data_IF_682984177545
#
_entry.id   IF_682984177545
#
_cell.length_a   1.000
_cell.length_b   1.000
_cell.length_c   1.000
_cell.angle_alpha   90.00
_cell.angle_beta   90.00
_cell.angle_gamma   90.00
#
_symmetry.space_group_name_H-M   'P 1'
#
loop_
_entity.id
_entity.type
_entity.pdbx_description
1 polymer ?
#
# COMPACT_ATOMS: atom_id res chain seq x y z
N UNK A 1 -13.81 -0.91 19.22
CA UNK A 1 -14.47 -0.70 18.50
C UNK A 1 -13.00 0.79 17.97
N UNK A 2 -12.31 1.24 18.07
CA UNK A 2 -11.27 2.06 18.04
C UNK A 2 -10.10 1.28 17.27
N UNK A 3 -9.77 0.42 17.75
CA UNK A 3 -8.34 -0.36 17.38
C UNK A 3 -8.35 -0.84 15.32
N UNK A 4 -9.37 -1.06 15.09
CA UNK A 4 -9.87 -1.28 13.73
C UNK A 4 -9.48 -0.10 13.33
N UNK A 5 -9.98 1.11 13.35
CA UNK A 5 -9.40 2.04 12.51
C UNK A 5 -7.96 2.17 12.52
N UNK A 6 -7.26 2.06 13.76
CA UNK A 6 -5.81 2.15 13.53
C UNK A 6 -5.38 1.57 12.90
N UNK A 7 -5.50 0.29 12.75
CA UNK A 7 -4.88 -1.11 12.08
C UNK A 7 -4.77 -0.71 10.97
N UNK A 8 -6.20 0.11 10.33
CA UNK A 8 -6.30 0.47 8.46
C UNK A 8 -5.05 1.40 8.41
N UNK A 9 -4.82 2.37 9.54
CA UNK A 9 -4.52 3.61 9.23
C UNK A 9 -3.14 2.84 9.29
N UNK A 10 -2.39 2.59 10.37
CA UNK A 10 -0.96 2.11 10.81
C UNK A 10 -0.37 1.34 9.72
N UNK A 11 -1.78 0.47 9.28
CA UNK A 11 -1.36 -0.83 8.69
C UNK A 11 -1.09 -0.72 7.20
N UNK A 12 -1.60 0.78 7.14
CA UNK A 12 -1.39 1.08 5.21
C UNK A 12 -0.05 2.04 5.18
N UNK A 13 0.00 3.29 6.43
CA UNK A 13 1.51 3.48 6.47
C UNK A 13 2.54 2.43 6.53
N UNK A 14 2.66 1.60 7.39
CA UNK A 14 4.08 0.90 7.02
C UNK A 14 3.90 -0.01 6.05
N UNK A 15 2.76 -0.58 5.15
CA UNK A 15 3.14 -1.21 3.85
C UNK A 15 3.32 -0.23 2.81
N UNK A 16 2.85 1.20 2.97
CA UNK A 16 3.63 1.93 1.65
C UNK A 16 4.71 2.35 2.09
N UNK A 17 5.39 2.54 3.53
CA UNK A 17 6.65 2.51 3.88
C UNK A 17 7.54 1.76 3.45
N UNK A 18 7.51 0.57 3.15
CA UNK A 18 8.20 -0.85 3.32
C UNK A 18 8.16 -0.82 1.43
N UNK A 19 7.05 -1.08 1.10
CA UNK A 19 7.18 -1.28 -0.79
C UNK A 19 7.84 0.01 -1.28
N UNK A 20 7.69 1.55 -0.96
CA UNK A 20 8.39 2.83 -1.82
C UNK A 20 9.76 2.89 -0.90
N UNK A 21 10.41 2.17 -0.10
CA UNK A 21 11.53 2.38 0.88
C UNK A 21 12.60 1.37 0.14
N UNK A 22 11.89 0.12 -0.01
CA UNK A 22 12.26 -1.03 -0.68
C UNK A 22 12.78 -0.77 -2.40
N UNK A 23 11.71 -0.02 -3.25
CA UNK A 23 11.88 0.23 -4.12
C UNK A 23 13.14 1.55 -4.60
N UNK A 24 13.57 2.53 -3.23
CA UNK A 24 14.04 3.81 -3.33
C UNK A 24 15.51 2.46 -2.85
N UNK A 25 15.67 2.16 -1.57
CA UNK A 25 17.09 1.46 -1.42
C UNK A 25 17.21 0.28 -2.77
N UNK A 26 16.47 -0.63 -3.32
CA UNK A 26 16.71 -1.01 -4.56
C UNK A 26 17.71 -0.57 -6.11
N UNK A 27 16.76 0.58 -6.09
CA UNK A 27 17.63 1.29 -7.01
C UNK A 27 19.05 1.89 -6.45
N UNK A 28 19.12 2.71 -5.33
CA UNK A 28 20.59 3.12 -4.60
C UNK A 28 21.15 2.31 -4.88
N UNK A 29 20.91 0.91 -4.25
CA UNK A 29 22.50 -0.16 -4.22
C UNK A 29 22.76 -0.94 -5.88
N UNK A 30 21.74 -1.10 -6.59
CA UNK A 30 22.19 -1.74 -7.81
C UNK A 30 21.60 -1.60 -9.43
N UNK A 31 20.80 -0.30 -9.31
CA UNK A 31 20.31 0.61 -10.54
C UNK A 31 19.50 -0.91 -11.45
N UNK A 32 19.57 -1.77 -11.02
CA UNK A 32 18.92 -3.30 -11.96
C UNK A 32 17.79 -3.00 -11.88
N UNK A 33 16.55 -2.66 -12.43
CA UNK A 33 15.18 -2.72 -12.41
C UNK A 33 14.90 -3.94 -12.75
N UNK A 34 15.13 -4.85 -12.98
CA UNK A 34 14.78 -6.71 -12.62
C UNK A 34 14.87 -7.10 -10.96
N UNK A 35 16.45 -6.79 -10.48
CA UNK A 35 16.87 -7.11 -9.28
C UNK A 35 15.68 -5.94 -8.09
N UNK A 36 15.44 -4.92 -8.39
CA UNK A 36 15.02 -4.11 -7.60
C UNK A 36 13.24 -4.37 -7.80
N UNK A 37 12.70 -4.92 -8.68
CA UNK A 37 11.59 -4.87 -8.47
C UNK A 37 11.19 -6.77 -8.01
N UNK A 38 12.31 -7.78 -7.61
CA UNK A 38 12.61 -8.51 -7.37
C UNK A 38 12.68 -8.38 -5.95
N UNK A 39 13.55 -7.59 -5.35
CA UNK A 39 13.61 -7.35 -4.11
C UNK A 39 12.25 -6.10 -3.35
N UNK A 40 11.76 -5.77 -4.40
CA UNK A 40 10.47 -4.79 -3.65
C UNK A 40 9.83 -5.70 -3.70
N UNK A 41 9.55 -6.60 -4.50
CA UNK A 41 8.06 -7.90 -4.60
C UNK A 41 8.24 -8.69 -3.32
N UNK A 42 9.55 -8.84 -2.43
CA UNK A 42 9.97 -9.69 -1.62
C UNK A 42 9.31 -9.09 -0.54
N UNK A 43 9.94 -7.99 -0.24
CA UNK A 43 10.10 -6.95 0.63
C UNK A 43 8.42 -6.73 0.78
N UNK A 44 7.33 -6.28 -0.49
CA UNK A 44 5.89 -5.84 0.25
C UNK A 44 5.31 -7.33 0.41
N UNK A 45 5.64 -8.47 -0.03
CA UNK A 45 4.97 -9.84 0.38
C UNK A 45 5.57 -9.94 2.08
N UNK A 46 6.49 -9.76 2.38
CA UNK A 46 6.85 -10.32 4.05
C UNK A 46 6.16 -9.16 5.02
N UNK A 47 6.24 -7.65 4.35
CA UNK A 47 5.68 -6.22 4.93
C UNK A 47 4.39 -7.14 5.45
N UNK A 48 3.33 -7.16 3.91
CA UNK A 48 1.92 -7.63 4.19
C UNK A 48 1.45 -8.87 4.89
N UNK A 49 2.44 -9.95 4.84
CA UNK A 49 2.27 -11.25 5.56
C UNK A 49 2.18 -10.48 7.16
N UNK A 50 3.67 -10.14 7.50
CA UNK A 50 4.12 -9.53 9.17
C UNK A 50 2.42 -8.76 9.33
N UNK A 51 1.81 -7.64 8.84
CA UNK A 51 0.69 -6.63 8.99
C UNK A 51 -0.38 -7.63 9.56
N UNK A 52 -0.81 -8.57 8.54
CA UNK A 52 -1.96 -9.45 8.68
C UNK A 52 -1.86 -10.02 9.73
N UNK A 53 -0.60 -11.00 9.83
CA UNK A 53 -0.45 -11.30 11.45
C UNK A 53 -0.45 -10.79 12.73
N UNK A 54 0.18 -9.07 12.63
CA UNK A 54 0.13 -8.77 13.50
C UNK A 54 -1.45 -7.82 14.03
N UNK A 55 -2.19 -7.71 13.05
CA UNK A 55 -3.24 -6.79 13.21
C UNK A 55 -4.21 -7.39 12.95
N UNK A 56 -4.04 -8.58 12.02
CA UNK A 56 -5.38 -9.42 11.49
C UNK A 56 -6.71 -9.42 12.39
N UNK A 57 -6.69 -9.29 13.83
CA UNK A 57 -7.49 -9.72 14.82
C UNK A 57 -8.34 -8.11 15.15
N UNK A 58 -7.93 -6.89 14.28
CA UNK A 58 -8.48 -6.04 14.33
C UNK A 58 -9.19 -5.28 13.15
N UNK A 59 -8.34 -5.47 11.87
CA UNK A 59 -8.53 -5.41 10.69
C UNK A 59 -6.80 -5.22 9.83
N UNK A 60 -7.14 -5.78 8.67
CA UNK A 60 -6.11 -5.82 7.79
C UNK A 60 -6.31 -5.69 6.28
N UNK A 61 -7.74 -4.73 5.65
CA UNK A 61 -7.92 -4.94 4.81
C UNK A 61 -6.76 -3.88 3.51
N UNK A 62 -5.87 -3.13 4.69
CA UNK A 62 -4.89 -1.86 3.84
C UNK A 62 -4.94 -1.38 2.42
N UNK A 63 -6.32 -1.22 2.11
CA UNK A 63 -6.92 -1.28 0.51
C UNK A 63 -8.15 -1.08 0.47
N UNK A 64 -8.56 0.28 0.05
CA UNK A 64 -9.68 0.62 0.04
C UNK A 64 -10.28 -0.78 -0.90
N UNK A 65 -10.21 -0.80 -1.95
CA UNK A 65 -10.56 -1.88 -2.97
C UNK A 65 -10.96 -3.36 -2.38
N UNK A 66 -9.71 -3.75 -1.71
CA UNK A 66 -10.33 -4.90 0.05
C UNK A 66 -11.82 -4.47 0.39
N UNK A 67 -11.37 -3.59 0.95
CA UNK A 67 -12.78 -2.61 1.95
C UNK A 67 -13.82 -2.54 0.76
N UNK A 68 -13.58 -1.97 -0.53
CA UNK A 68 -15.04 -1.93 -1.19
C UNK A 68 -15.51 -3.69 -1.30
N UNK A 69 -15.02 -4.72 -1.37
CA UNK A 69 -15.30 -6.21 -1.70
C UNK A 69 -15.92 -6.84 -0.41
N UNK A 70 -15.14 -6.43 0.96
CA UNK A 70 -15.84 -6.66 1.92
C UNK A 70 -17.20 -5.44 2.07
N UNK A 71 -17.27 -4.76 1.91
CA UNK A 71 -18.60 -3.79 2.09
C UNK A 71 -19.46 -4.68 1.09
N UNK A 72 -18.84 -5.18 -0.14
CA UNK A 72 -20.22 -5.88 -1.21
C UNK A 72 -20.66 -7.16 -0.90
N UNK A 73 -19.88 -7.62 -0.06
CA UNK A 73 -20.04 -9.32 0.70
C UNK A 73 -21.14 -8.72 2.15
N UNK A 74 -21.65 -7.38 2.18
CA UNK A 74 -21.83 -7.14 3.94
C UNK A 74 -20.92 -7.09 4.98
N UNK A 75 -20.05 -7.73 5.02
CA UNK A 75 -18.81 -7.87 5.93
C UNK A 75 -18.73 -6.79 7.09
N UNK A 76 -19.23 -5.29 6.02
CA UNK A 76 -18.44 -3.87 6.88
C UNK A 76 -19.90 -3.23 6.82
N UNK A 77 -20.10 -2.39 7.17
CA UNK A 77 -20.87 -1.43 6.75
C UNK A 77 -20.68 -0.36 5.72
N UNK A 78 -21.65 0.26 5.06
CA UNK A 78 -21.24 1.57 4.53
C UNK A 78 -20.43 2.83 4.67
N UNK A 79 -20.46 2.72 5.95
CA UNK A 79 -19.68 4.40 6.78
C UNK A 79 -18.35 3.80 7.22
N UNK A 80 -18.11 2.12 7.63
CA UNK A 80 -16.87 1.78 8.15
C UNK A 80 -16.30 1.34 6.25
N UNK A 81 -16.90 1.16 5.23
CA UNK A 81 -16.08 1.55 4.27
C UNK A 81 -15.18 2.86 3.89
N UNK A 82 -16.13 4.01 3.99
CA UNK A 82 -15.95 5.24 3.62
C UNK A 82 -14.29 5.63 4.78
N UNK A 83 -14.77 5.35 5.98
CA UNK A 83 -13.67 5.75 6.79
C UNK A 83 -12.78 4.82 6.90
N UNK A 84 -12.74 3.68 6.13
CA UNK A 84 -11.11 2.87 5.71
C UNK A 84 -10.94 3.08 4.82
N UNK A 85 -11.21 3.66 3.96
CA UNK A 85 -10.52 4.40 2.53
C UNK A 85 -10.08 5.61 2.92
N UNK A 86 -10.51 6.45 3.67
CA UNK A 86 -9.72 7.83 4.05
C UNK A 86 -8.33 7.43 4.68
N UNK A 87 -8.67 6.51 6.05
CA UNK A 87 -7.81 6.02 6.81
C UNK A 87 -6.61 5.99 5.72
N UNK A 88 -7.06 4.42 4.96
CA UNK A 88 -6.26 3.92 3.83
C UNK A 88 -5.35 4.79 3.15
N UNK A 89 -5.87 5.72 2.62
CA UNK A 89 -5.46 6.82 1.94
C UNK A 89 -4.02 7.70 2.81
N UNK A 90 -4.39 8.03 3.75
CA UNK A 90 -3.93 8.99 4.81
C UNK A 90 -2.40 8.24 5.40
N UNK A 91 -2.82 6.85 5.43
CA UNK A 91 -1.65 6.13 5.98
C UNK A 91 -0.72 6.13 4.92
N UNK A 92 -1.15 5.77 3.27
CA UNK A 92 -0.51 5.73 2.62
C UNK A 92 0.15 7.00 2.25
N UNK A 93 -0.31 8.01 2.00
CA UNK A 93 0.40 9.46 2.17
C UNK A 93 1.93 9.48 3.29
N UNK A 94 1.67 9.37 4.61
CA UNK A 94 2.36 9.30 5.31
C UNK A 94 3.48 7.94 5.24
N UNK A 95 3.09 7.18 4.68
CA UNK A 95 4.09 5.99 4.57
C UNK A 95 5.06 6.73 3.52
N UNK A 96 4.58 7.35 2.32
CA UNK A 96 5.41 7.75 1.34
C UNK A 96 6.52 9.09 2.10
N UNK A 97 5.74 9.73 2.29
CA UNK A 97 6.52 10.79 2.83
C UNK A 97 7.46 10.27 3.49
N UNK A 98 7.38 9.35 4.99
CA UNK A 98 8.40 9.05 5.70
C UNK A 98 9.29 7.98 4.74
N UNK A 99 9.22 7.39 3.94
CA UNK A 99 9.91 6.29 3.05
C UNK A 99 11.03 7.55 2.07
N UNK A 100 10.53 8.68 1.96
CA UNK A 100 10.92 9.75 1.10
C UNK A 100 12.14 10.98 1.75
N UNK A 101 11.54 10.28 2.92
CA UNK A 101 12.72 10.97 4.54
C UNK A 101 13.64 11.00 4.80
N UNK A 102 13.17 9.49 4.68
CA UNK A 102 14.52 8.37 5.15
C UNK A 102 15.41 8.00 4.10
N UNK A 103 15.57 8.65 3.11
CA UNK A 103 16.24 8.42 1.97
C UNK A 103 16.90 9.84 1.55
N UNK A 104 16.93 10.91 1.90
CA UNK A 104 16.98 11.95 2.38
C UNK A 104 16.40 12.64 0.42
N UNK A 105 15.30 12.05 0.31
CA UNK A 105 14.38 12.82 -0.82
C UNK A 105 13.73 13.86 -0.64
N UNK A 106 12.95 14.80 -0.91
CA UNK A 106 11.84 15.67 -1.11
C UNK A 106 10.66 14.72 -0.95
N UNK A 107 9.74 14.97 0.47
CA UNK A 107 8.71 14.35 1.35
C UNK A 107 7.54 14.55 0.09
N UNK A 108 7.66 15.00 -0.67
CA UNK A 108 6.55 15.44 -1.17
C UNK A 108 6.95 15.67 -2.85
N UNK A 109 6.97 14.30 -3.34
CA UNK A 109 7.46 14.40 -4.76
C UNK A 109 5.88 14.14 -5.72
N UNK A 110 6.09 14.39 -7.17
CA UNK A 110 5.14 14.26 -7.70
C UNK A 110 5.64 13.42 -9.00
N UNK A 111 5.01 12.04 -9.49
CA UNK A 111 5.39 11.71 -10.25
C UNK A 111 5.26 12.24 -11.77
N UNK A 112 6.55 12.49 -12.64
CA UNK A 112 6.72 13.04 -14.24
C UNK A 112 6.41 11.57 -14.68
N UNK A 113 6.66 10.64 -14.46
CA UNK A 113 6.24 9.65 -15.55
C UNK A 113 4.79 9.29 -15.67
N UNK A 114 4.51 9.72 -17.57
CA UNK A 114 3.39 9.01 -17.81
C UNK A 114 2.83 7.44 -17.52
N UNK A 115 2.38 7.43 -17.01
CA UNK A 115 1.52 5.64 -17.40
C UNK A 115 -0.13 5.90 -17.84
N UNK A 116 0.54 5.95 -19.16
CA UNK A 116 -1.34 6.08 -19.35
C UNK A 116 -1.41 4.98 -20.61
N UNK A 117 -2.50 4.50 -20.83
CA UNK A 117 -2.94 3.58 -21.98
C UNK A 117 -3.69 2.49 -21.66
N UNK A 118 -4.82 1.57 -22.41
CA UNK A 118 -5.45 0.53 -22.39
C UNK A 118 -4.66 -0.11 -21.51
N UNK A 119 -3.46 -0.72 -22.35
CA UNK A 119 -2.67 -2.07 -22.29
C UNK A 119 -2.63 -1.59 -20.12
N UNK A 120 -2.24 -0.83 -19.85
CA UNK A 120 -1.72 -0.64 -18.19
C UNK A 120 -3.54 -0.58 -17.82
N UNK A 121 -4.38 0.02 -17.89
CA UNK A 121 -5.48 0.23 -17.36
C UNK A 121 -5.84 -1.21 -17.07
N UNK A 122 -5.84 -2.48 -18.35
CA UNK A 122 -6.19 -3.64 -18.10
C UNK A 122 -5.20 -4.92 -16.80
N UNK A 123 -3.89 -4.02 -17.35
CA UNK A 123 -3.22 -5.16 -16.36
C UNK A 123 -3.63 -4.02 -14.93
N UNK A 124 -3.37 -2.86 -14.13
CA UNK A 124 -3.88 -2.61 -12.87
C UNK A 124 -5.29 -3.55 -12.38
N UNK A 125 -6.00 -3.62 -13.40
CA UNK A 125 -7.26 -4.44 -13.21
C UNK A 125 -7.17 -5.75 -12.96
N UNK A 126 -6.53 -6.50 -13.56
CA UNK A 126 -5.71 -7.84 -13.19
C UNK A 126 -5.24 -8.29 -11.98
N UNK A 127 -4.42 -7.02 -11.94
CA UNK A 127 -3.67 -7.35 -10.72
C UNK A 127 -4.15 -7.05 -9.45
N UNK A 128 -5.11 -5.66 -9.22
CA UNK A 128 -6.10 -6.12 -8.50
C UNK A 128 -7.14 -7.13 -8.22
N UNK A 129 -7.56 -7.49 -9.35
CA UNK A 129 -8.24 -9.12 -9.02
C UNK A 129 -7.64 -10.20 -8.50
N UNK A 130 -6.69 -10.46 -8.60
CA UNK A 130 -5.50 -11.45 -8.36
C UNK A 130 -5.25 -11.04 -6.59
N UNK A 131 -6.01 -9.89 -5.79
CA UNK A 131 -5.24 -9.88 -4.65
C UNK A 131 -6.42 -9.98 -3.54
#
# INVERSE_FOLDING_TARGET
MKSKYLAEFLGTAFLFWAVVGSGIMGQNLNQNDAVTLLANTFATVFALYFLITCLGDHSSHFNPVVSLVMRLRGEISTNTFFVFSILQIAGAILGVILANYLFDLDPLQFSEKARSGTNLFVSEIAATFGL
#
